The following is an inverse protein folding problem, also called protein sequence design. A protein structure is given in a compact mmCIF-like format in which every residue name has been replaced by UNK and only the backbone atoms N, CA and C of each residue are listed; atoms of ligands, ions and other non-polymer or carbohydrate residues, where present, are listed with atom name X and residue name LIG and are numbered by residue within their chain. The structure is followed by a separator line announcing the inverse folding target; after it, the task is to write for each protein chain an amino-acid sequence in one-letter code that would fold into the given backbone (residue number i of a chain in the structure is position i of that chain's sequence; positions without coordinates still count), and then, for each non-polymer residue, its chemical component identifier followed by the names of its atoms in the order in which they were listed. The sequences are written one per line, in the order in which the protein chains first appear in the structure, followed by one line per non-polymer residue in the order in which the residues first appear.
data_IF_491620770111
#
_entry.id   IF_491620770111
#
_cell.length_a   1.000
_cell.length_b   1.000
_cell.length_c   1.000
_cell.angle_alpha   90.00
_cell.angle_beta   90.00
_cell.angle_gamma   90.00
#
_symmetry.space_group_name_H-M   'P 1'
#
loop_
_entity.id
_entity.type
_entity.pdbx_description
1 polymer ?
#
# COMPACT_ATOMS: atom_id res chain seq x y z
N UNK A 1 -28.27 29.32 -3.11
CA UNK A 1 -27.60 28.50 -1.92
C UNK A 1 -27.13 26.91 -2.17
N UNK A 2 -25.66 27.05 -1.90
CA UNK A 2 -25.00 25.64 -1.88
C UNK A 2 -25.50 25.04 -1.28
N UNK A 3 -25.23 24.05 -1.08
CA UNK A 3 -25.79 22.45 -0.23
C UNK A 3 -24.97 22.99 1.08
N UNK A 4 -23.56 23.52 1.33
CA UNK A 4 -22.88 23.80 2.68
C UNK A 4 -23.72 24.97 3.38
N UNK A 5 -24.49 25.64 2.20
CA UNK A 5 -25.09 27.37 2.94
C UNK A 5 -26.27 26.27 3.51
N UNK A 6 -26.63 25.54 3.17
CA UNK A 6 -27.99 24.80 3.45
C UNK A 6 -27.54 23.82 4.69
N UNK A 7 -26.40 23.11 5.29
CA UNK A 7 -26.05 22.49 6.53
C UNK A 7 -25.47 23.33 7.14
N UNK A 8 -24.78 24.27 6.75
CA UNK A 8 -23.94 25.46 7.71
C UNK A 8 -25.39 26.27 8.40
N UNK A 9 -26.22 26.18 8.11
CA UNK A 9 -28.31 26.71 8.64
C UNK A 9 -28.85 25.85 9.28
N UNK A 10 -28.43 24.62 8.97
CA UNK A 10 -29.27 23.61 9.55
C UNK A 10 -28.57 23.13 10.79
N UNK A 11 -27.59 23.15 11.25
CA UNK A 11 -26.34 23.13 12.08
C UNK A 11 -26.43 24.56 12.84
N UNK A 12 -26.32 25.47 12.68
CA UNK A 12 -26.54 26.90 13.36
C UNK A 12 -24.76 27.08 13.45
N UNK A 13 -23.89 27.31 11.96
CA UNK A 13 -22.81 27.13 12.31
C UNK A 13 -22.71 29.15 12.69
N UNK A 14 -21.80 29.13 13.25
CA UNK A 14 -21.29 30.74 13.75
C UNK A 14 -21.07 31.15 12.22
N UNK A 15 -20.96 32.75 11.71
CA UNK A 15 -19.85 33.39 10.64
C UNK A 15 -18.79 33.14 10.46
N UNK A 16 -18.23 32.99 11.62
CA UNK A 16 -16.88 32.26 11.10
C UNK A 16 -16.74 31.05 11.20
N UNK A 17 -17.34 29.71 11.64
CA UNK A 17 -17.42 28.36 11.06
C UNK A 17 -18.14 28.20 9.58
N UNK A 18 -18.46 29.44 9.29
CA UNK A 18 -19.27 29.39 7.99
C UNK A 18 -17.98 30.02 7.17
N UNK A 19 -17.35 31.01 7.23
CA UNK A 19 -16.45 31.21 6.87
C UNK A 19 -15.25 30.68 6.53
N UNK A 20 -15.08 29.63 7.26
CA UNK A 20 -13.95 29.04 7.38
C UNK A 20 -14.64 27.34 6.16
N UNK A 21 -15.89 26.84 6.52
CA UNK A 21 -16.24 25.71 5.53
C UNK A 21 -16.46 26.51 4.64
N UNK A 22 -16.67 27.95 4.00
CA UNK A 22 -16.83 27.80 2.40
C UNK A 22 -15.59 28.40 2.08
N UNK A 23 -14.71 29.10 2.91
CA UNK A 23 -13.14 29.06 2.29
C UNK A 23 -12.69 27.18 1.85
N UNK A 24 -12.90 26.28 3.09
CA UNK A 24 -12.33 25.08 2.37
C UNK A 24 -13.06 23.80 1.47
N UNK A 25 -14.43 24.60 1.41
CA UNK A 25 -15.41 23.95 0.14
C UNK A 25 -14.75 25.14 -1.08
N UNK A 26 -14.51 26.08 -1.44
CA UNK A 26 -14.20 26.12 -2.78
C UNK A 26 -12.27 26.32 -2.51
N UNK A 27 -11.61 25.97 -1.64
CA UNK A 27 -10.37 25.44 -2.19
C UNK A 27 -10.66 23.57 -2.42
N UNK A 28 -11.52 23.05 -1.99
CA UNK A 28 -11.91 21.87 -2.14
C UNK A 28 -12.55 21.88 -3.97
N UNK A 29 -12.74 22.76 -4.23
CA UNK A 29 -13.39 22.97 -5.72
C UNK A 29 -12.20 22.90 -6.84
N UNK A 30 -10.76 23.02 -6.27
CA UNK A 30 -9.61 22.37 -7.05
C UNK A 30 -9.86 21.27 -7.25
N UNK A 31 -9.34 20.78 -8.67
CA UNK A 31 -9.01 19.35 -9.05
C UNK A 31 -8.16 18.82 -8.21
N UNK A 32 -8.11 17.56 -7.68
CA UNK A 32 -7.66 16.96 -7.23
C UNK A 32 -6.17 16.69 -7.43
N UNK A 33 -5.05 16.73 -6.46
CA UNK A 33 -3.75 16.53 -6.72
C UNK A 33 -2.79 15.94 -8.03
N UNK A 34 -3.98 14.44 -7.99
CA UNK A 34 -3.57 13.74 -8.95
C UNK A 34 -3.93 14.22 -10.48
N UNK A 35 -5.02 14.73 -10.91
CA UNK A 35 -5.59 15.10 -11.86
C UNK A 35 -4.83 16.49 -12.44
N UNK A 36 -4.45 16.99 -11.56
CA UNK A 36 -3.48 18.23 -12.04
C UNK A 36 -1.82 17.42 -12.62
N UNK A 37 -1.53 16.34 -12.40
CA UNK A 37 -0.63 15.31 -12.93
C UNK A 37 -1.20 14.63 -14.24
N UNK A 38 -2.44 14.41 -14.68
CA UNK A 38 -2.84 14.10 -15.38
C UNK A 38 -2.89 12.60 -14.80
N UNK A 39 -3.29 11.54 -14.02
CA UNK A 39 -3.52 10.59 -13.66
C UNK A 39 -4.35 10.17 -13.18
N UNK A 40 -4.77 9.36 -14.19
CA UNK A 40 -6.06 8.59 -14.19
C UNK A 40 -6.07 7.67 -13.17
N UNK A 41 -7.21 8.18 -12.31
CA UNK A 41 -7.80 6.99 -11.59
C UNK A 41 -9.06 6.84 -11.48
N UNK A 42 -9.81 5.73 -11.95
CA UNK A 42 -10.98 5.62 -12.85
C UNK A 42 -11.90 5.10 -11.32
N UNK A 43 -11.30 4.66 -10.71
CA UNK A 43 -12.74 3.97 -9.69
C UNK A 43 -12.78 5.23 -8.45
N UNK A 44 -13.82 5.34 -7.49
CA UNK A 44 -14.49 6.47 -7.07
C UNK A 44 -12.96 5.79 -5.69
N UNK A 45 -13.50 4.71 -4.80
CA UNK A 45 -12.68 3.86 -3.86
C UNK A 45 -11.12 4.26 -3.94
N UNK A 46 -11.00 3.86 -5.05
CA UNK A 46 -9.54 4.07 -5.42
C UNK A 46 -8.82 5.79 -4.93
N UNK A 47 -9.29 6.53 -5.56
CA UNK A 47 -9.22 8.06 -5.49
C UNK A 47 -9.53 8.55 -4.22
N UNK A 48 -10.71 7.69 -3.46
CA UNK A 48 -10.89 8.20 -2.03
C UNK A 48 -9.07 8.03 -1.43
N UNK A 49 -9.24 7.25 -1.18
CA UNK A 49 -7.95 6.15 -0.37
C UNK A 49 -6.63 6.80 -0.80
N UNK A 50 -6.49 7.23 -2.24
CA UNK A 50 -5.10 7.98 -2.57
C UNK A 50 -5.03 9.23 -2.08
N UNK A 51 -6.36 10.26 -1.96
CA UNK A 51 -6.48 11.34 -1.27
C UNK A 51 -6.07 11.02 -0.21
N UNK A 52 -6.54 10.14 1.38
CA UNK A 52 -6.72 10.13 2.43
C UNK A 52 -5.27 9.94 2.57
N UNK A 53 -4.46 9.03 1.74
CA UNK A 53 -3.02 8.89 2.29
C UNK A 53 -2.41 9.81 1.84
N UNK A 54 -2.59 10.33 0.86
CA UNK A 54 -1.63 11.86 0.34
C UNK A 54 -1.66 13.27 1.34
N UNK A 55 -3.17 13.22 2.63
CA UNK A 55 -3.27 14.41 3.26
C UNK A 55 -2.79 13.44 4.52
N UNK A 56 -2.45 12.32 5.11
CA UNK A 56 -2.48 11.94 6.10
C UNK A 56 -0.76 12.16 6.98
N UNK A 57 -1.24 12.76 8.31
CA UNK A 57 0.28 12.79 8.87
C UNK A 57 1.09 11.34 9.46
N UNK A 58 -0.23 10.27 9.51
CA UNK A 58 0.43 9.06 9.88
C UNK A 58 -0.41 8.36 8.98
N UNK A 59 0.21 7.01 8.40
CA UNK A 59 -0.24 5.93 8.00
C UNK A 59 0.53 4.25 8.55
N UNK A 60 -0.30 3.49 9.13
CA UNK A 60 -0.11 2.72 9.79
C UNK A 60 -0.81 1.19 9.46
N UNK A 61 -0.34 0.38 8.67
CA UNK A 61 -0.57 -0.41 8.21
C UNK A 61 -0.39 -2.34 8.39
N UNK A 62 -1.40 -2.97 7.72
CA UNK A 62 -1.49 -4.55 7.86
C UNK A 62 -1.21 -5.27 6.89
N UNK A 63 -0.82 -5.82 6.43
CA UNK A 63 -0.59 -6.75 4.82
C UNK A 63 -0.23 -8.15 5.18
N UNK A 64 -1.60 -8.78 4.80
CA UNK A 64 -1.49 -10.58 4.97
C UNK A 64 -0.92 -11.35 3.42
N UNK A 65 -1.05 -10.80 2.60
CA UNK A 65 -0.88 -11.07 0.97
C UNK A 65 0.05 -10.53 0.14
N UNK A 66 -0.10 -9.41 -0.39
CA UNK A 66 0.12 -8.27 -1.09
C UNK A 66 1.42 -7.19 -0.22
N UNK A 67 2.53 -7.10 -0.50
CA UNK A 67 3.15 -5.88 -0.27
C UNK A 67 2.02 -4.21 -0.70
N UNK A 68 2.14 -3.95 1.08
CA UNK A 68 1.24 -2.11 0.73
C UNK A 68 1.87 -1.49 -0.44
N UNK A 69 0.85 -0.83 -1.09
CA UNK A 69 1.13 -0.15 -2.35
C UNK A 69 2.30 1.35 -1.94
N UNK A 70 1.96 1.99 -0.95
CA UNK A 70 2.88 2.98 -0.32
C UNK A 70 4.49 2.24 -0.18
N UNK A 71 4.70 0.87 0.00
CA UNK A 71 6.09 0.19 -0.18
C UNK A 71 6.69 -0.70 -1.22
N UNK A 72 5.67 -0.73 -2.35
CA UNK A 72 5.47 -1.52 -3.63
C UNK A 72 7.17 -0.55 -5.16
N UNK A 73 7.61 -1.62 -5.04
CA UNK A 73 8.53 -0.71 -6.35
C UNK A 73 7.62 -1.32 -7.57
N UNK A 74 8.52 0.10 -8.48
CA UNK A 74 7.66 -0.43 -10.25
C UNK A 74 6.75 -1.36 -10.96
N UNK A 75 7.85 -2.50 -10.63
CA UNK A 75 7.84 -3.88 -11.06
C UNK A 75 6.73 -4.60 -10.28
N UNK A 76 6.99 -4.40 -9.23
CA UNK A 76 5.85 -5.47 -8.40
C UNK A 76 4.22 -5.13 -8.53
N UNK A 77 4.27 -3.29 -8.31
CA UNK A 77 2.97 -2.54 -8.75
C UNK A 77 3.01 -3.14 -9.97
N UNK A 78 3.35 -3.18 -11.26
CA UNK A 78 3.19 -3.77 -13.02
C UNK A 78 2.63 -4.82 -13.15
N UNK A 79 3.24 -5.81 -12.22
CA UNK A 79 2.73 -7.25 -12.43
C UNK A 79 1.01 -7.40 -11.28
N UNK A 80 1.20 -6.07 -10.46
CA UNK A 80 -0.34 -6.53 -9.50
C UNK A 80 -1.49 -5.85 -10.70
N UNK A 81 -0.87 -4.36 -11.44
CA UNK A 81 -2.09 -3.99 -12.28
C UNK A 81 -2.03 -4.88 -13.46
N UNK A 82 -1.13 -5.78 -13.91
CA UNK A 82 -1.78 -6.73 -15.18
C UNK A 82 -2.63 -7.74 -14.42
N UNK A 83 -2.29 -8.36 -13.35
CA UNK A 83 -3.30 -9.68 -12.46
C UNK A 83 -4.59 -9.06 -12.72
N UNK A 84 -4.60 -7.61 -12.23
CA UNK A 84 -6.03 -6.99 -11.69
C UNK A 84 -7.00 -6.36 -13.36
N UNK A 85 -6.42 -6.64 -14.34
CA UNK A 85 -6.48 -5.88 -15.36
C UNK A 85 -6.68 -4.49 -15.73
N UNK A 86 -5.66 -3.95 -14.79
CA UNK A 86 -5.49 -2.41 -14.84
C UNK A 86 -4.68 -2.20 -15.50
N UNK A 87 -4.08 -0.94 -16.22
CA UNK A 87 -3.35 -0.72 -17.28
C UNK A 87 -2.14 -0.01 -16.30
N UNK A 88 -1.25 -0.80 -16.76
CA UNK A 88 -0.16 -1.20 -15.62
C UNK A 88 1.14 -0.08 -15.57
N UNK A 89 1.10 0.82 -16.74
CA UNK A 89 1.77 2.82 -16.63
C UNK A 89 1.02 3.44 -15.97
N UNK A 90 -0.17 3.28 -15.67
CA UNK A 90 -0.48 4.38 -15.03
C UNK A 90 -0.79 3.90 -13.52
N UNK A 91 -0.87 2.56 -13.31
CA UNK A 91 -0.72 2.22 -11.73
C UNK A 91 0.46 2.90 -11.07
N UNK A 92 1.78 2.67 -11.76
CA UNK A 92 2.81 2.56 -11.58
C UNK A 92 3.26 3.90 -11.37
N UNK A 93 2.43 5.22 -12.41
CA UNK A 93 2.53 6.84 -12.48
C UNK A 93 2.00 6.74 -10.70
N UNK A 94 0.71 6.59 -10.55
CA UNK A 94 -0.15 6.83 -9.89
C UNK A 94 0.29 6.59 -8.25
N UNK A 95 0.81 4.84 -8.12
CA UNK A 95 1.62 4.48 -7.05
C UNK A 95 2.34 5.41 -6.58
N UNK A 96 3.89 5.37 -7.43
CA UNK A 96 5.15 6.29 -8.04
C UNK A 96 4.87 7.98 -7.09
N UNK A 97 3.72 8.70 -7.87
CA UNK A 97 3.20 10.09 -7.42
C UNK A 97 2.32 9.76 -6.20
N UNK A 98 2.11 8.73 -5.31
CA UNK A 98 1.44 8.84 -4.22
C UNK A 98 2.60 8.74 -3.12
N UNK A 99 3.47 7.78 -3.29
CA UNK A 99 4.70 7.81 -2.57
C UNK A 99 5.77 9.24 -2.36
N UNK A 100 6.03 9.51 -3.75
CA UNK A 100 6.88 10.89 -3.93
C UNK A 100 5.90 11.91 -3.16
N UNK A 101 4.36 11.98 -2.87
CA UNK A 101 4.04 12.90 -1.77
C UNK A 101 3.97 12.96 -0.57
N UNK A 102 3.75 11.60 -0.17
CA UNK A 102 3.66 11.04 1.24
C UNK A 102 5.74 11.17 1.63
N UNK A 103 6.53 11.29 0.77
CA UNK A 103 7.82 11.69 1.36
C UNK A 103 8.10 13.00 1.74
N UNK A 104 7.43 13.97 0.41
CA UNK A 104 7.50 15.31 0.94
C UNK A 104 6.60 15.97 1.78
N UNK A 105 5.85 15.03 2.29
CA UNK A 105 4.88 16.07 3.37
C UNK A 105 4.98 15.27 5.16
N UNK A 106 6.60 14.31 4.56
CA UNK A 106 6.96 13.80 5.59
C UNK A 106 5.94 12.80 6.60
N UNK A 107 5.16 11.78 5.80
CA UNK A 107 4.60 11.03 6.34
C UNK A 107 4.69 10.17 6.70
N UNK A 108 4.30 10.22 8.47
CA UNK A 108 5.16 8.90 9.46
C UNK A 108 4.22 7.39 8.81
N UNK A 109 5.37 6.69 8.71
CA UNK A 109 4.79 5.30 8.06
C UNK A 109 5.03 4.20 9.10
N UNK A 110 4.38 3.21 9.39
CA UNK A 110 4.51 1.90 9.67
C UNK A 110 3.85 1.03 9.10
N UNK A 111 4.34 -0.23 9.26
CA UNK A 111 3.75 -1.23 8.79
C UNK A 111 4.45 -2.78 9.71
N UNK A 112 3.12 -3.35 9.19
CA UNK A 112 3.50 -5.08 9.83
C UNK A 112 2.88 -5.68 9.05
N UNK A 113 3.88 -6.79 8.15
CA UNK A 113 3.33 -7.54 6.82
C UNK A 113 3.07 -9.01 7.72
N UNK A 114 2.47 -9.82 7.22
CA UNK A 114 2.78 -11.28 7.28
C UNK A 114 3.66 -12.19 6.77
N UNK A 115 4.50 -12.68 7.34
CA UNK A 115 5.73 -13.63 6.53
C UNK A 115 5.38 -14.39 5.26
N UNK A 116 4.30 -14.79 4.96
CA UNK A 116 3.55 -14.39 4.15
C UNK A 116 3.80 -13.84 2.37
N UNK A 117 3.70 -12.61 2.80
CA UNK A 117 4.02 -11.97 1.90
C UNK A 117 5.10 -11.88 1.20
N UNK A 118 6.46 -11.95 2.01
CA UNK A 118 7.90 -12.19 1.89
C UNK A 118 8.35 -13.49 1.40
N UNK A 119 6.98 -14.98 1.67
CA UNK A 119 7.46 -15.88 1.30
C UNK A 119 6.82 -16.69 -0.09
N UNK A 120 5.88 -16.24 -0.59
CA UNK A 120 5.07 -16.11 -1.99
C UNK A 120 5.61 -14.90 -2.90
N UNK A 121 6.37 -15.52 -3.88
CA UNK A 121 7.11 -14.36 -4.66
C UNK A 121 6.01 -14.00 -5.62
N UNK A 122 5.93 -12.54 -6.22
CA UNK A 122 5.11 -11.54 -6.74
C UNK A 122 6.00 -11.53 -8.26
N UNK A 123 5.30 -11.77 -9.45
CA UNK A 123 6.46 -11.32 -10.38
C UNK A 123 8.00 -12.25 -10.90
N UNK A 124 8.08 -13.13 -10.21
CA UNK A 124 8.89 -13.96 -10.15
C UNK A 124 10.29 -13.69 -9.31
N UNK A 125 11.43 -14.51 -8.89
CA UNK A 125 11.67 -14.57 -8.31
C UNK A 125 12.53 -12.59 -8.14
N UNK A 126 13.16 -12.01 -9.54
CA UNK A 126 13.50 -11.30 -9.89
C UNK A 126 12.99 -10.17 -8.98
N UNK A 127 12.11 -10.24 -9.57
CA UNK A 127 10.61 -8.86 -9.71
C UNK A 127 10.62 -8.91 -7.75
N UNK A 128 10.49 -9.73 -6.93
CA UNK A 128 10.13 -10.02 -5.66
C UNK A 128 11.57 -9.84 -4.60
N UNK A 129 13.02 -9.99 -5.37
CA UNK A 129 13.83 -10.00 -5.11
C UNK A 129 14.48 -8.49 -4.63
N UNK A 130 14.06 -7.46 -5.87
CA UNK A 130 13.90 -6.09 -5.69
C UNK A 130 13.16 -5.51 -5.06
N UNK A 131 11.74 -5.91 -4.59
CA UNK A 131 10.93 -5.63 -4.08
C UNK A 131 11.17 -6.07 -2.50
N UNK A 132 12.04 -7.22 -2.07
CA UNK A 132 12.48 -7.55 -0.54
C UNK A 132 13.95 -6.58 -0.42
N UNK A 133 14.41 -5.93 -1.04
CA UNK A 133 15.38 -4.63 -1.33
C UNK A 133 15.09 -3.46 -0.68
N UNK A 134 13.66 -3.59 -0.96
CA UNK A 134 13.00 -2.03 -0.76
C UNK A 134 12.44 -1.93 0.73
N UNK A 135 11.84 -3.16 0.80
CA UNK A 135 11.32 -3.69 2.61
C UNK A 135 12.40 -3.67 3.65
N UNK A 136 13.69 -4.23 2.87
CA UNK A 136 14.79 -4.34 4.15
C UNK A 136 15.52 -2.88 4.41
N UNK A 137 15.22 -1.82 3.73
CA UNK A 137 15.66 -0.76 3.95
C UNK A 137 14.46 0.62 4.80
N UNK A 138 13.41 -0.56 4.47
CA UNK A 138 12.09 0.05 5.47
C UNK A 138 12.19 -0.53 6.83
N UNK A 139 12.89 -1.31 7.02
CA UNK A 139 12.69 -1.90 8.20
C UNK A 139 13.75 -1.92 9.09
N UNK A 140 15.17 -1.26 8.41
CA UNK A 140 16.21 -0.54 8.74
C UNK A 140 15.83 0.97 9.31
N UNK A 141 15.14 1.45 8.95
CA UNK A 141 14.03 2.51 9.48
C UNK A 141 13.28 2.70 10.56
N UNK A 142 13.01 1.27 10.66
CA UNK A 142 12.65 0.93 11.74
C UNK A 142 10.37 1.29 11.41
N UNK A 143 10.43 1.35 10.38
CA UNK A 143 9.09 1.91 9.58
C UNK A 143 8.39 0.19 9.17
N UNK A 144 8.90 -1.13 8.89
CA UNK A 144 8.66 -2.57 8.58
C UNK A 144 8.85 -3.25 9.81
N UNK A 145 7.91 -3.86 10.06
CA UNK A 145 8.37 -5.37 10.65
C UNK A 145 7.88 -6.66 10.36
N UNK A 146 8.30 -7.73 10.51
CA UNK A 146 7.65 -8.64 10.03
C UNK A 146 6.81 -9.81 10.86
N UNK A 147 5.89 -9.95 10.85
CA UNK A 147 4.89 -10.72 11.78
C UNK A 147 5.61 -12.63 10.88
N UNK A 148 6.06 -13.11 12.41
CA UNK A 148 6.96 -14.73 11.90
C UNK A 148 5.71 -15.40 12.11
N UNK A 149 6.05 -16.57 10.78
CA UNK A 149 4.99 -17.73 10.57
C UNK A 149 4.95 -18.54 12.27
N UNK A 150 5.67 -18.78 12.72
CA UNK A 150 5.80 -19.31 14.34
C UNK A 150 4.67 -18.01 15.27
N UNK A 151 4.91 -16.63 14.72
CA UNK A 151 3.73 -15.97 15.73
C UNK A 151 2.42 -16.61 15.49
N UNK A 152 1.94 -17.43 14.93
CA UNK A 152 0.75 -17.88 14.54
C UNK A 152 -0.46 -17.12 13.65
N UNK A 153 -0.97 -17.23 13.23
CA UNK A 153 -1.89 -16.29 12.37
C UNK A 153 -2.89 -15.28 13.29
N UNK A 154 -2.93 -14.03 12.71
CA UNK A 154 -3.34 -13.16 13.43
C UNK A 154 -4.74 -13.40 12.99
N UNK A 155 -6.30 -13.39 14.28
CA UNK A 155 -7.52 -13.12 13.72
C UNK A 155 -8.07 -11.91 13.01
N UNK A 156 -7.72 -11.79 11.37
CA UNK A 156 -8.28 -10.15 11.21
C UNK A 156 -9.10 -10.87 9.79
N UNK A 157 -9.94 -10.18 9.27
CA UNK A 157 -10.47 -10.81 8.45
C UNK A 157 -9.87 -10.14 6.65
N UNK A 158 -9.27 -8.88 6.86
CA UNK A 158 -8.21 -8.32 5.44
C UNK A 158 -7.33 -7.46 6.56
N UNK A 159 -6.05 -7.47 5.46
CA UNK A 159 -5.36 -6.27 5.33
C UNK A 159 -6.64 -4.83 5.72
N UNK A 160 -5.16 -3.97 6.53
CA UNK A 160 -6.06 -2.53 6.45
C UNK A 160 -5.17 -1.39 6.61
N UNK A 161 -5.46 -0.49 6.64
CA UNK A 161 -4.52 1.32 7.07
C UNK A 161 -5.25 2.27 7.75
N UNK A 162 -4.75 2.80 8.66
CA UNK A 162 -5.32 3.57 9.68
C UNK A 162 -4.53 4.95 9.26
N UNK A 163 -5.59 5.78 8.47
CA UNK A 163 -4.72 7.49 7.92
C UNK A 163 -5.14 7.80 9.14
N UNK A 164 -4.05 9.12 9.61
CA UNK A 164 -4.67 10.09 10.55
C UNK A 164 -4.35 10.89 9.89
N UNK A 165 -5.67 12.08 9.43
CA UNK A 165 -5.94 13.15 9.00
C UNK A 165 -5.90 14.39 9.65
N UNK A 166 -5.18 15.48 9.39
CA UNK A 166 -5.89 16.74 10.20
C UNK A 166 -7.34 16.83 10.15
N UNK A 167 -7.63 17.04 11.29
CA UNK A 167 -9.04 17.86 11.47
C UNK A 167 -10.20 16.22 10.89
N UNK A 168 -9.78 15.35 10.61
CA UNK A 168 -10.69 14.35 10.63
C UNK A 168 -10.26 13.14 12.23
N UNK A 169 -11.40 12.67 12.10
CA UNK A 169 -11.04 11.12 13.22
C UNK A 169 -10.07 10.42 12.54
N UNK A 170 -9.50 9.46 12.90
CA UNK A 170 -8.65 7.98 11.82
C UNK A 170 -9.42 7.37 11.33
N UNK A 171 -8.79 7.65 9.60
CA UNK A 171 -9.53 7.04 8.47
C UNK A 171 -8.74 5.28 8.33
N UNK A 172 -10.02 3.91 8.55
CA UNK A 172 -9.54 2.90 8.24
C UNK A 172 -10.32 2.65 6.87
N UNK A 173 -8.84 1.93 5.72
CA UNK A 173 -8.92 1.56 4.52
C UNK A 173 -8.88 0.49 4.81
N UNK A 174 -9.68 -0.10 4.06
CA UNK A 174 -9.66 -1.59 3.58
C UNK A 174 -8.68 -2.24 2.20
N UNK A 175 -7.78 -2.23 1.90
CA UNK A 175 -7.37 -2.23 0.54
C UNK A 175 -7.86 -3.02 -0.46
N UNK A 176 -8.33 -4.41 0.10
CA UNK A 176 -8.57 -5.48 -0.68
C UNK A 176 -10.21 -5.20 -1.12
N UNK A 177 -10.96 -5.26 0.03
CA UNK A 177 -12.50 -4.46 -0.05
C UNK A 177 -13.00 -3.20 -0.66
N UNK A 178 -11.81 -2.47 -0.98
CA UNK A 178 -11.94 -1.20 -1.07
C UNK A 178 -12.95 -0.09 -0.36
N UNK A 179 -12.93 -0.28 1.00
CA UNK A 179 -14.07 0.14 1.81
C UNK A 179 -12.96 1.34 2.71
N UNK A 180 -13.94 2.20 3.09
CA UNK A 180 -13.31 3.23 3.74
C UNK A 180 -14.39 3.32 4.47
N UNK A 181 -13.63 4.04 6.11
CA UNK A 181 -14.43 3.78 7.18
C UNK A 181 -13.57 5.01 7.61
N UNK A 182 -14.77 6.52 7.84
CA UNK A 182 -14.94 7.64 8.40
C UNK A 182 -15.35 7.40 9.92
N UNK A 183 -14.08 7.61 10.89
CA UNK A 183 -14.94 6.90 12.45
C UNK A 183 -15.17 5.16 12.27
N UNK A 184 -14.93 5.03 14.19
CA UNK A 184 -14.49 3.61 14.64
C UNK A 184 -13.50 2.91 14.23
N UNK A 185 -12.81 3.64 13.98
CA UNK A 185 -10.82 2.71 13.29
C UNK A 185 -10.31 2.41 15.37
N UNK A 186 -11.14 3.05 16.10
CA UNK A 186 -10.57 2.56 17.78
C UNK A 186 -10.03 0.81 17.74
N UNK A 187 -11.27 0.14 17.26
CA UNK A 187 -10.70 -1.64 17.69
C UNK A 187 -9.38 -1.86 16.54
N UNK A 188 -9.32 -1.08 15.58
CA UNK A 188 -8.25 -1.42 14.45
C UNK A 188 -7.13 -1.12 14.62
N UNK A 189 -6.94 0.40 15.78
CA UNK A 189 -5.65 0.89 16.34
C UNK A 189 -4.98 0.08 17.48
N UNK A 190 -5.99 -0.25 18.62
CA UNK A 190 -5.22 -1.28 19.18
C UNK A 190 -5.59 -2.71 18.76
N UNK A 191 -5.61 -2.99 17.62
CA UNK A 191 -5.30 -4.69 16.34
C UNK A 191 -3.87 -4.37 16.49
N UNK A 192 -3.33 -3.28 15.69
CA UNK A 192 -2.28 -2.46 14.92
C UNK A 192 -1.13 -2.19 15.99
N UNK A 193 -1.18 -2.00 17.25
CA UNK A 193 -0.59 -1.94 18.30
C UNK A 193 -0.12 -3.09 19.24
N UNK A 194 -1.22 -3.68 19.23
CA UNK A 194 -0.91 -5.56 19.19
C UNK A 194 -0.06 -6.27 18.26
N UNK A 195 -0.07 -6.40 17.50
CA UNK A 195 0.42 -6.09 16.01
C UNK A 195 1.73 -6.16 15.85
N UNK A 196 2.02 -4.75 15.78
CA UNK A 196 3.31 -3.91 15.87
C UNK A 196 3.83 -5.05 17.04
N UNK A 197 3.46 -4.78 18.52
CA UNK A 197 4.18 -5.48 19.16
C UNK A 197 4.57 -7.19 19.28
N UNK A 198 3.66 -7.71 18.21
CA UNK A 198 4.16 -9.01 18.71
C UNK A 198 4.79 -9.27 17.00
N UNK A 199 4.95 -8.39 16.20
CA UNK A 199 5.74 -8.66 15.13
C UNK A 199 7.36 -8.82 15.13
N UNK A 200 8.73 -9.01 15.04
CA UNK A 200 9.77 -9.25 15.01
C UNK A 200 10.42 -7.68 14.71
N UNK A 201 11.02 -7.57 16.27
CA UNK A 201 12.05 -6.83 16.03
C UNK A 201 13.05 -6.16 14.92
N UNK A 202 13.38 -5.32 14.75
CA UNK A 202 14.31 -5.04 13.61
C UNK A 202 15.38 -5.86 13.04
N UNK A 203 16.10 -6.72 13.79
CA UNK A 203 17.25 -7.77 13.87
C UNK A 203 16.52 -8.67 13.13
N UNK A 204 15.52 -9.43 13.98
CA UNK A 204 15.06 -10.89 13.08
C UNK A 204 13.98 -10.29 12.13
N UNK A 205 13.10 -9.66 12.14
CA UNK A 205 12.66 -8.45 10.69
C UNK A 205 13.65 -8.40 9.43
N UNK A 206 14.66 -8.30 9.87
CA UNK A 206 15.81 -8.13 8.68
C UNK A 206 16.39 -9.49 8.18
N UNK A 207 16.93 -10.38 9.18
CA UNK A 207 16.93 -11.68 9.20
C UNK A 207 16.16 -12.65 7.99
N UNK A 208 14.52 -12.69 8.37
CA UNK A 208 13.07 -12.72 7.32
C UNK A 208 13.96 -12.56 6.23
N UNK A 209 14.04 -11.30 6.20
CA UNK A 209 13.89 -10.66 4.91
C UNK A 209 15.02 -10.99 3.66
N UNK A 210 16.36 -11.16 4.45
CA UNK A 210 17.54 -11.66 4.23
C UNK A 210 17.67 -12.93 3.62
N UNK A 211 16.84 -13.84 4.65
CA UNK A 211 16.59 -15.31 4.41
C UNK A 211 15.59 -15.45 2.67
N UNK A 212 14.37 -14.70 3.05
CA UNK A 212 13.81 -14.52 1.37
C UNK A 212 14.58 -14.24 0.37
N UNK A 213 15.32 -13.32 0.17
CA UNK A 213 16.04 -12.58 -0.38
C UNK A 213 17.11 -13.96 -1.59
N UNK A 214 17.97 -14.01 -0.29
CA UNK A 214 18.50 -15.28 -0.83
C UNK A 214 17.97 -16.14 -1.68
N UNK A 215 16.77 -17.05 -0.75
CA UNK A 215 15.81 -18.21 -1.85
C UNK A 215 15.58 -17.64 -3.10
N UNK A 216 15.72 -16.25 -3.28
CA UNK A 216 14.50 -15.53 -4.65
C UNK A 216 15.96 -15.87 -5.58
N UNK A 217 17.58 -15.43 -5.10
CA UNK A 217 18.67 -15.60 -5.63
C UNK A 217 19.01 -17.06 -5.77
N UNK A 218 19.09 -17.89 -5.43
CA UNK A 218 19.25 -18.85 -5.46
C UNK A 218 17.81 -20.16 -6.72
N UNK A 219 16.97 -19.64 -6.83
CA UNK A 219 15.62 -19.97 -7.78
C UNK A 219 16.42 -19.29 -9.16
N UNK A 220 16.55 -18.09 -9.08
CA UNK A 220 17.01 -17.94 -10.17
C UNK A 220 18.57 -18.25 -10.98
N UNK A 221 19.22 -18.44 -10.16
CA UNK A 221 20.54 -19.31 -10.42
C UNK A 221 20.02 -20.53 -11.06
N UNK A 222 19.27 -21.37 -10.66
CA UNK A 222 18.71 -22.76 -10.94
C UNK A 222 18.06 -22.81 -12.32
N UNK A 223 17.49 -21.47 -12.46
CA UNK A 223 16.25 -21.45 -13.98
C UNK A 223 17.62 -21.13 -15.23
N UNK A 224 18.29 -20.50 -14.56
CA UNK A 224 19.46 -20.49 -15.76
C UNK A 224 20.75 -21.37 -16.20
N UNK A 225 20.59 -22.70 -15.20
CA UNK A 225 21.40 -23.72 -15.65
C UNK A 225 20.31 -25.08 -16.34
N UNK A 226 19.45 -24.97 -17.17
CA UNK A 226 18.90 -25.59 -17.86
C UNK A 226 19.37 -26.57 -19.08
N UNK A 227 19.81 -27.11 -19.47
CA UNK A 227 20.42 -27.35 -20.65
C UNK A 227 19.43 -27.70 -21.86
N UNK A 228 20.19 -26.76 -22.56
CA UNK A 228 19.65 -26.98 -24.25
C UNK A 228 18.44 -28.07 -24.41
N UNK A 229 17.31 -27.73 -24.79
CA UNK A 229 16.18 -28.29 -25.54
C UNK A 229 17.18 -29.54 -26.60
N UNK A 230 16.69 -30.85 -26.30
CA UNK A 230 17.20 -31.39 -27.83
C UNK A 230 16.25 -31.08 -28.96
N UNK A 231 16.93 -31.21 -29.77
CA UNK A 231 16.18 -30.85 -31.35
C UNK A 231 15.07 -31.78 -31.37
N UNK A 232 14.33 -31.66 -32.35
CA UNK A 232 13.20 -32.27 -32.59
C UNK A 232 14.00 -33.25 -33.95
N UNK A 233 14.50 -33.33 -34.26
CA UNK A 233 14.54 -34.54 -35.22
C UNK A 233 13.79 -34.63 -35.83
N UNK A 234 12.96 -34.44 -37.29
CA UNK A 234 12.29 -34.57 -38.06
C UNK A 234 12.64 -36.46 -38.55
N UNK A 235 12.15 -37.19 -38.71
CA UNK A 235 12.18 -38.05 -39.14
C UNK A 235 12.09 -37.52 -41.09
N UNK A 236 12.70 -38.08 -41.91
CA UNK A 236 12.41 -38.27 -42.81
C UNK A 236 11.87 -39.05 -43.15
N UNK A 237 11.37 -39.38 -44.45
CA UNK A 237 10.56 -40.14 -45.20
C UNK A 237 9.63 -40.10 -46.38
N UNK A 238 9.72 -39.90 -47.67
CA UNK A 238 10.11 -40.48 -48.75
C UNK A 238 8.79 -40.44 -49.44
#
# INVERSE_FOLDING_TARGET
MSLLGKLCQLYDASSSVRGELFALWQDSDLPPWWEHQNLRVSAEDERTALGVRADAQRVHGWAEALVPELLRTADYTRVIADAMGVEPQMAVAVCSAAQRRARQRGVEQRYVVDETVIRRPVGGPQVMADQISVLRGLAAQGRLRVLAWESGHYPLDSAFELCSVPGLDTVLYHPRARTIHTGGAFGHHDVFIRLWGQAEEESATLALLDDAHTRLSATTTATLRLPGRPGLDRPGGA
#
